data_IF_311901080732
#
_entry.id   IF_311901080732
#
_cell.length_a   1.000
_cell.length_b   1.000
_cell.length_c   1.000
_cell.angle_alpha   90.00
_cell.angle_beta   90.00
_cell.angle_gamma   90.00
#
_symmetry.space_group_name_H-M   'P 1'
#
loop_
_entity.id
_entity.type
_entity.pdbx_description
1 polymer ?
#
# COMPACT_ATOMS: atom_id res chain seq x y z
N UNK A 1 -19.15 21.78 25.86
CA UNK A 1 -20.15 21.02 24.69
C UNK A 1 -19.04 19.72 24.70
N UNK A 2 -19.15 18.33 25.15
CA UNK A 2 -18.02 17.78 24.60
C UNK A 2 -18.13 16.97 23.37
N UNK A 3 -18.71 17.97 22.24
CA UNK A 3 -18.69 16.86 20.63
C UNK A 3 -17.28 17.52 19.92
N UNK A 4 -16.97 18.40 20.66
CA UNK A 4 -15.08 18.56 19.60
C UNK A 4 -14.53 17.72 20.04
N UNK A 5 -14.40 17.20 21.24
CA UNK A 5 -13.09 16.54 21.56
C UNK A 5 -13.59 15.00 21.24
N UNK A 6 -14.73 14.49 21.27
CA UNK A 6 -15.39 13.36 20.26
C UNK A 6 -14.98 13.13 19.07
N UNK A 7 -15.32 14.57 18.14
CA UNK A 7 -14.87 14.58 16.98
C UNK A 7 -12.89 13.87 16.65
N UNK A 8 -12.28 15.15 17.46
CA UNK A 8 -11.18 14.83 17.59
C UNK A 8 -10.55 13.03 17.92
N UNK A 9 -11.32 12.85 18.77
CA UNK A 9 -10.83 11.26 19.28
C UNK A 9 -11.07 10.65 17.85
N UNK A 10 -12.70 10.42 17.34
CA UNK A 10 -12.61 9.95 16.18
C UNK A 10 -11.48 10.29 14.76
N UNK A 11 -11.30 11.10 15.14
CA UNK A 11 -10.26 11.65 13.64
C UNK A 11 -8.68 11.04 13.64
N UNK A 12 -8.29 11.06 14.93
CA UNK A 12 -7.27 10.56 15.91
C UNK A 12 -7.16 9.03 15.54
N UNK A 13 -8.29 8.24 15.89
CA UNK A 13 -8.48 6.46 15.70
C UNK A 13 -8.69 6.15 14.14
N UNK A 14 -9.14 7.40 13.37
CA UNK A 14 -9.05 6.92 12.17
C UNK A 14 -7.83 7.01 11.50
N UNK A 15 -7.36 8.07 12.04
CA UNK A 15 -5.84 8.58 11.43
C UNK A 15 -4.81 7.59 11.72
N UNK A 16 -5.02 7.43 12.94
CA UNK A 16 -4.15 6.07 13.56
C UNK A 16 -4.64 4.68 12.72
N UNK A 17 -5.21 4.12 12.86
CA UNK A 17 -5.66 2.94 12.12
C UNK A 17 -5.23 3.14 10.29
N UNK A 18 -5.64 4.11 9.89
CA UNK A 18 -4.81 4.11 8.47
C UNK A 18 -3.05 4.01 8.41
N UNK A 19 -2.44 4.82 9.30
CA UNK A 19 -0.61 5.28 9.46
C UNK A 19 -0.62 3.61 9.76
N UNK A 20 -1.00 3.24 10.82
CA UNK A 20 -0.85 1.72 10.92
C UNK A 20 -1.26 0.56 10.36
N UNK A 21 -1.91 0.24 9.59
CA UNK A 21 -2.13 -0.06 8.29
C UNK A 21 -1.47 0.00 6.79
N UNK A 22 -0.99 1.10 6.85
CA UNK A 22 0.02 1.42 5.93
C UNK A 22 1.50 1.00 6.21
N UNK A 23 2.12 1.81 7.44
CA UNK A 23 3.13 1.03 7.72
C UNK A 23 3.67 -0.17 8.38
N UNK A 24 2.27 -1.14 8.61
CA UNK A 24 2.26 -2.67 8.27
C UNK A 24 2.29 -3.39 7.02
N UNK A 25 1.54 -2.66 6.24
CA UNK A 25 2.04 -3.42 4.74
C UNK A 25 3.25 -3.16 4.39
N UNK A 26 3.90 -1.61 4.53
CA UNK A 26 4.74 -1.80 4.41
C UNK A 26 6.45 -2.47 4.54
N UNK A 27 6.05 -2.71 5.98
CA UNK A 27 7.03 -3.61 6.57
C UNK A 27 6.87 -4.90 6.36
N UNK A 28 5.88 -5.16 6.77
CA UNK A 28 5.47 -6.92 7.53
C UNK A 28 4.76 -7.41 6.37
N UNK A 29 4.52 -7.09 4.84
CA UNK A 29 4.85 -8.10 3.61
C UNK A 29 5.15 -7.25 3.03
N UNK A 30 6.32 -8.47 2.69
CA UNK A 30 7.40 -8.60 1.27
C UNK A 30 6.80 -8.81 0.01
N UNK A 31 6.98 -7.50 -1.13
CA UNK A 31 6.69 -7.51 -2.54
C UNK A 31 7.26 -9.18 -3.14
N UNK A 32 6.48 -9.61 -3.47
CA UNK A 32 6.59 -10.96 -4.35
C UNK A 32 7.19 -10.67 -5.57
N UNK A 33 8.74 -10.35 -6.16
CA UNK A 33 9.31 -10.54 -7.29
C UNK A 33 8.85 -11.59 -8.26
N UNK A 34 7.84 -11.29 -8.80
CA UNK A 34 7.27 -12.50 -10.05
C UNK A 34 8.23 -12.14 -11.34
N UNK A 35 8.69 -13.36 -11.68
CA UNK A 35 9.52 -13.55 -12.86
C UNK A 35 8.36 -12.96 -14.15
N UNK A 36 8.63 -11.93 -14.32
CA UNK A 36 7.50 -11.64 -15.39
C UNK A 36 8.28 -11.86 -16.91
N UNK A 37 8.09 -13.24 -17.44
CA UNK A 37 7.88 -13.74 -18.43
C UNK A 37 8.05 -12.81 -19.75
N UNK A 38 8.11 -12.18 -20.13
CA UNK A 38 7.44 -11.61 -21.54
C UNK A 38 7.91 -12.51 -22.65
N UNK A 39 6.81 -13.03 -23.68
CA UNK A 39 7.53 -13.94 -24.26
C UNK A 39 7.52 -12.71 -25.63
N UNK A 40 9.22 -12.71 -25.85
CA UNK A 40 9.10 -11.59 -27.43
C UNK A 40 9.09 -12.16 -28.47
N UNK A 41 8.46 -11.75 -29.10
CA UNK A 41 8.44 -12.35 -30.61
C UNK A 41 9.49 -12.56 -30.98
N UNK A 42 10.11 -13.63 -32.01
CA UNK A 42 11.32 -13.43 -32.81
C UNK A 42 11.47 -12.36 -34.04
N UNK A 43 10.89 -11.75 -34.16
CA UNK A 43 10.89 -10.67 -35.40
C UNK A 43 10.80 -9.30 -34.96
N UNK A 44 11.53 -9.54 -33.73
CA UNK A 44 12.39 -8.24 -32.67
C UNK A 44 13.60 -8.02 -32.73
N UNK A 45 14.20 -9.39 -32.83
CA UNK A 45 15.78 -9.80 -32.47
C UNK A 45 16.14 -9.81 -34.10
N UNK A 46 15.95 -9.69 -35.24
CA UNK A 46 16.27 -8.92 -36.74
C UNK A 46 16.07 -8.52 -37.09
N UNK A 47 17.57 -6.90 -36.64
CA UNK A 47 18.26 -6.16 -37.43
C UNK A 47 19.16 -5.83 -36.75
#
# INVERSE_FOLDING_TARGET
>A
MPSLIRLLVVLGLIGGVVYGTLWAFANLVEPHTREMSVNVPADRFAK
#
